data_IF_605137164873
#
_entry.id   IF_605137164873
#
_cell.length_a   1.000
_cell.length_b   1.000
_cell.length_c   1.000
_cell.angle_alpha   90.00
_cell.angle_beta   90.00
_cell.angle_gamma   90.00
#
_symmetry.space_group_name_H-M   'P 1'
#
loop_
_entity.id
_entity.type
_entity.pdbx_description
1 polymer ?
#
# COMPACT_ATOMS: atom_id res chain seq x y z
N UNK A 1 -14.29 -17.39 4.77
CA UNK A 1 -13.22 -16.60 5.48
C UNK A 1 -13.50 -15.33 5.45
N UNK A 2 -12.36 -15.21 4.34
CA UNK A 2 -12.06 -13.88 3.72
C UNK A 2 -13.63 -13.19 3.81
N UNK A 3 -15.03 -13.70 2.90
CA UNK A 3 -15.75 -13.39 3.00
C UNK A 3 -16.84 -13.32 4.47
N UNK A 4 -16.51 -13.94 5.17
CA UNK A 4 -16.71 -13.54 6.48
C UNK A 4 -16.41 -12.55 6.87
N UNK A 5 -15.06 -12.04 6.78
CA UNK A 5 -14.95 -10.93 7.15
C UNK A 5 -15.49 -9.99 7.02
N UNK A 6 -15.07 -9.56 5.39
CA UNK A 6 -16.24 -8.63 4.53
C UNK A 6 -17.42 -8.60 4.80
N UNK A 7 -18.39 -9.64 5.10
CA UNK A 7 -19.49 -9.62 5.47
C UNK A 7 -19.72 -8.98 6.93
N UNK A 8 -19.28 -9.19 7.91
CA UNK A 8 -18.81 -8.51 9.36
C UNK A 8 -19.00 -6.58 9.01
N UNK A 9 -17.71 -6.45 8.21
CA UNK A 9 -17.28 -4.99 7.49
C UNK A 9 -18.67 -4.30 6.92
N UNK A 10 -19.55 -5.30 6.30
CA UNK A 10 -20.63 -4.39 5.54
C UNK A 10 -21.61 -4.32 6.42
N UNK A 11 -21.67 -5.27 7.37
CA UNK A 11 -23.01 -4.96 8.86
C UNK A 11 -22.45 -4.19 9.57
N UNK A 12 -21.45 -3.71 10.22
CA UNK A 12 -21.17 -2.46 11.00
C UNK A 12 -21.44 -1.13 10.03
N UNK A 13 -21.02 -1.46 9.07
CA UNK A 13 -21.31 -0.36 7.88
C UNK A 13 -22.78 0.10 7.44
N UNK A 14 -23.64 -1.01 7.69
CA UNK A 14 -25.37 -0.65 7.86
C UNK A 14 -25.49 -0.34 8.34
N UNK A 15 -25.04 -0.35 9.83
CA UNK A 15 -25.61 0.28 11.23
C UNK A 15 -24.92 1.38 11.83
N UNK A 16 -23.91 2.05 10.68
CA UNK A 16 -22.16 3.18 10.93
C UNK A 16 -21.87 3.35 9.58
N UNK A 17 -22.58 3.88 8.73
CA UNK A 17 -22.28 4.36 7.48
C UNK A 17 -20.93 5.14 7.10
N UNK A 18 -21.17 6.03 8.09
CA UNK A 18 -20.25 7.10 8.14
C UNK A 18 -19.07 6.81 8.81
N UNK A 19 -18.85 5.72 9.84
CA UNK A 19 -17.54 5.26 10.93
C UNK A 19 -16.00 5.16 10.24
N UNK A 20 -15.22 6.25 9.92
CA UNK A 20 -14.16 5.92 9.70
C UNK A 20 -13.49 4.66 9.51
N UNK A 21 -13.48 4.10 10.69
CA UNK A 21 -12.73 2.96 11.30
C UNK A 21 -13.46 1.73 10.74
N UNK A 22 -14.61 1.42 10.50
CA UNK A 22 -15.06 0.38 9.76
C UNK A 22 -14.84 0.30 8.65
N UNK A 23 -14.81 1.83 8.11
CA UNK A 23 -14.70 1.70 6.57
C UNK A 23 -13.08 1.97 5.79
N UNK A 24 -12.31 1.89 6.99
CA UNK A 24 -10.89 1.60 6.91
C UNK A 24 -10.37 -0.10 7.10
N UNK A 25 -10.98 -0.44 8.40
CA UNK A 25 -11.23 -1.90 8.19
C UNK A 25 -11.67 -2.34 7.50
N UNK A 26 -12.96 -2.83 6.46
CA UNK A 26 -13.53 -3.02 4.95
C UNK A 26 -12.26 -2.89 4.11
N UNK A 27 -11.32 -1.26 4.04
CA UNK A 27 -10.34 -1.01 3.39
C UNK A 27 -9.45 -2.18 3.17
N UNK A 28 -9.03 -2.57 4.25
CA UNK A 28 -7.88 -3.36 4.50
C UNK A 28 -8.23 -4.96 4.24
N UNK A 29 -9.21 -5.28 4.67
CA UNK A 29 -9.96 -6.11 3.83
C UNK A 29 -10.06 -6.95 2.57
N UNK A 30 -10.27 -5.86 1.76
CA UNK A 30 -10.25 -5.56 0.47
C UNK A 30 -9.38 -5.86 0.01
N UNK A 31 -8.27 -4.81 0.32
CA UNK A 31 -6.61 -5.00 -0.04
C UNK A 31 -5.42 -7.08 0.27
N UNK A 32 -6.42 -7.18 1.48
CA UNK A 32 -5.74 -8.75 1.87
C UNK A 32 -6.05 -9.99 0.70
N UNK A 33 -7.35 -9.47 0.30
CA UNK A 33 -8.68 -10.29 -0.82
C UNK A 33 -8.10 -10.25 -1.99
N UNK A 34 -7.02 -8.88 -2.29
CA UNK A 34 -6.61 -9.03 -3.88
C UNK A 34 -8.18 -8.24 -4.48
N UNK A 35 -8.88 -7.52 -3.52
CA UNK A 35 -9.71 -6.53 -4.17
C UNK A 35 -9.06 -5.45 -4.67
N UNK A 36 -8.08 -5.03 -5.14
CA UNK A 36 -7.63 -3.86 -5.22
C UNK A 36 -8.23 -2.51 -5.50
N UNK A 37 -8.61 -2.40 -6.53
CA UNK A 37 -9.26 -1.19 -7.12
C UNK A 37 -10.58 -0.66 -6.03
N UNK A 38 -11.12 -2.29 -5.54
CA UNK A 38 -12.53 -1.45 -4.55
C UNK A 38 -11.81 -0.54 -3.38
N UNK A 39 -10.07 -1.69 -2.73
CA UNK A 39 -9.93 -1.03 -1.54
C UNK A 39 -9.19 0.70 -2.22
N UNK A 40 -9.02 1.13 -3.22
CA UNK A 40 -8.44 2.59 -3.46
C UNK A 40 -9.60 3.31 -3.37
N UNK A 41 -10.62 2.71 -4.03
CA UNK A 41 -11.73 3.97 -4.33
C UNK A 41 -12.10 4.41 -2.70
N UNK A 42 -12.45 2.89 -1.91
CA UNK A 42 -12.79 3.48 -0.09
C UNK A 42 -11.75 4.48 0.32
N UNK A 43 -10.40 3.99 -0.01
CA UNK A 43 -9.55 4.78 0.46
C UNK A 43 -9.11 6.14 0.18
N UNK A 44 -9.39 6.45 -0.95
CA UNK A 44 -9.87 7.54 -1.96
C UNK A 44 -10.81 8.45 -1.19
N UNK A 45 -11.94 7.85 -1.09
CA UNK A 45 -12.74 8.61 -0.50
C UNK A 45 -12.54 8.85 1.36
N UNK A 46 -11.81 7.96 1.86
CA UNK A 46 -11.67 8.37 3.32
C UNK A 46 -10.35 9.27 3.47
N UNK A 47 -9.61 9.60 2.52
CA UNK A 47 -8.91 10.90 2.55
C UNK A 47 -9.38 11.96 2.05
N UNK A 48 -10.59 12.38 1.22
CA UNK A 48 -11.41 13.58 0.56
C UNK A 48 -11.95 13.67 2.32
N UNK A 49 -12.47 13.12 3.18
CA UNK A 49 -12.51 13.27 4.51
C UNK A 49 -12.01 13.53 5.48
N UNK A 50 -10.48 12.99 5.24
CA UNK A 50 -9.49 12.90 6.58
C UNK A 50 -8.71 13.07 5.43
N UNK A 51 -7.36 13.87 5.31
CA UNK A 51 -6.38 13.95 4.16
C UNK A 51 -4.93 13.35 5.25
N UNK A 52 -5.52 13.78 6.56
CA UNK A 52 -4.40 13.23 7.68
C UNK A 52 -4.51 11.74 8.20
N UNK A 53 -5.24 10.88 7.53
CA UNK A 53 -5.01 9.77 7.50
C UNK A 53 -4.78 8.82 7.22
N UNK A 54 -3.16 8.55 7.65
CA UNK A 54 -1.82 7.65 7.05
C UNK A 54 -2.20 6.34 6.66
N UNK A 55 -2.92 5.72 7.29
CA UNK A 55 -3.63 4.55 7.19
C UNK A 55 -4.14 4.25 5.36
N UNK A 56 -4.84 5.00 4.97
CA UNK A 56 -5.77 5.57 3.69
C UNK A 56 -4.33 5.20 2.96
N UNK A 57 -3.44 6.21 3.19
CA UNK A 57 -2.22 6.58 1.89
C UNK A 57 -1.29 5.01 1.96
N UNK A 58 -1.39 4.20 3.26
CA UNK A 58 -0.81 3.49 3.14
C UNK A 58 -1.37 1.82 2.34
N UNK A 59 -3.24 2.06 2.40
CA UNK A 59 -3.46 0.68 1.77
C UNK A 59 -3.69 1.38 0.61
N UNK A 60 -3.53 2.51 -0.43
CA UNK A 60 -3.65 2.59 -1.28
C UNK A 60 -2.29 2.24 -2.35
N UNK A 61 -1.22 2.84 -1.05
CA UNK A 61 -0.40 2.18 -1.96
C UNK A 61 0.44 1.06 -1.78
N UNK A 62 -0.37 0.13 -0.91
CA UNK A 62 -0.14 -1.51 -1.18
C UNK A 62 -0.76 -1.90 -2.04
N UNK A 63 -1.78 -1.19 -2.17
CA UNK A 63 -2.75 -2.35 -3.55
C UNK A 63 -2.38 -2.13 -4.81
N UNK A 64 -1.60 -0.62 -4.90
CA UNK A 64 -0.94 -0.80 -6.16
C UNK A 64 0.54 -1.26 -6.54
N UNK A 65 1.43 -1.66 -4.72
CA UNK A 65 2.81 -2.25 -4.94
C UNK A 65 2.33 -3.91 -5.22
N UNK A 66 1.38 -4.43 -4.20
CA UNK A 66 1.09 -5.67 -4.36
C UNK A 66 0.31 -6.10 -5.86
N UNK A 67 -0.17 -5.52 -6.60
CA UNK A 67 -0.47 -5.71 -7.83
C UNK A 67 0.56 -5.58 -8.35
N UNK A 68 1.92 -5.01 -8.67
CA UNK A 68 3.11 -4.92 -9.22
C UNK A 68 3.62 -6.15 -9.05
N UNK A 69 3.96 -6.80 -7.12
CA UNK A 69 4.56 -8.05 -6.83
C UNK A 69 3.73 -8.88 -7.37
N UNK A 70 2.37 -9.20 -7.45
CA UNK A 70 1.85 -10.19 -8.39
C UNK A 70 2.13 -10.78 -9.64
N UNK A 71 2.05 -9.47 -10.37
CA UNK A 71 2.62 -9.71 -12.06
C UNK A 71 3.92 -9.71 -12.29
N UNK A 72 5.23 -9.36 -11.40
CA UNK A 72 6.19 -9.64 -11.22
C UNK A 72 6.78 -11.16 -11.02
N UNK A 73 5.99 -12.00 -10.41
CA UNK A 73 6.39 -13.32 -9.97
C UNK A 73 6.49 -14.16 -11.56
N UNK A 74 5.28 -13.82 -12.72
CA UNK A 74 5.26 -14.40 -13.68
C UNK A 74 7.05 -14.47 -14.36
N UNK A 75 7.16 -15.54 -14.46
CA UNK A 75 8.60 -16.68 -14.73
C UNK A 75 8.47 -15.21 -16.51
N UNK A 76 7.97 -15.58 -17.68
CA UNK A 76 8.13 -14.96 -18.80
C UNK A 76 6.70 -13.73 -19.25
N UNK A 77 7.72 -12.87 -18.75
CA UNK A 77 7.38 -11.44 -18.77
C UNK A 77 7.09 -10.76 -20.45
N UNK A 78 6.22 -10.35 -20.88
CA UNK A 78 5.74 -9.51 -21.92
C UNK A 78 6.30 -8.43 -21.85
N UNK A 79 6.72 -7.30 -22.96
CA UNK A 79 7.14 -5.70 -22.87
C UNK A 79 6.02 -5.37 -22.43
N UNK A 80 4.41 -5.39 -22.41
CA UNK A 80 3.57 -4.97 -22.20
C UNK A 80 3.53 -5.16 -20.54
N UNK A 81 3.53 -6.35 -20.31
CA UNK A 81 3.68 -6.46 -18.66
C UNK A 81 4.32 -6.00 -17.61
N UNK A 82 6.02 -6.14 -17.82
CA UNK A 82 6.64 -5.05 -17.77
C UNK A 82 6.59 -3.56 -17.46
N UNK A 83 5.90 -3.37 -18.74
CA UNK A 83 5.19 -1.52 -18.42
C UNK A 83 5.00 -1.26 -17.46
N UNK A 84 3.44 -2.20 -17.41
CA UNK A 84 2.77 -2.51 -16.38
C UNK A 84 2.89 -2.05 -15.22
N UNK A 85 4.06 -3.40 -14.24
CA UNK A 85 4.76 -3.48 -13.21
C UNK A 85 5.50 -2.08 -13.05
N UNK A 86 6.02 -1.33 -14.23
CA UNK A 86 6.74 0.06 -13.49
C UNK A 86 5.27 1.00 -13.38
N UNK A 87 4.89 0.89 -14.04
CA UNK A 87 3.68 1.78 -13.69
C UNK A 87 3.01 1.66 -12.59
N UNK A 88 2.56 0.82 -12.27
CA UNK A 88 1.96 0.08 -11.16
C UNK A 88 3.17 0.89 -9.79
N UNK A 89 4.12 0.71 -9.66
CA UNK A 89 5.44 1.00 -8.62
C UNK A 89 4.92 2.25 -9.02
N UNK A 90 5.11 3.18 -9.78
CA UNK A 90 4.95 5.08 -9.75
C UNK A 90 3.66 5.30 -9.34
N UNK A 91 2.62 4.14 -9.33
CA UNK A 91 1.47 5.10 -8.88
C UNK A 91 1.33 4.44 -7.28
N UNK A 92 2.31 3.80 -6.84
CA UNK A 92 2.37 3.51 -5.26
C UNK A 92 3.05 4.30 -4.72
N UNK A 93 3.80 4.88 -5.58
CA UNK A 93 5.22 5.31 -4.90
C UNK A 93 4.79 6.68 -4.09
N UNK A 94 3.99 7.66 -4.76
CA UNK A 94 3.31 8.78 -3.86
C UNK A 94 2.44 8.65 -2.51
N UNK A 95 1.90 7.35 -3.20
CA UNK A 95 1.22 7.51 -1.49
C UNK A 95 1.99 6.64 -0.02
N UNK A 96 2.89 5.94 -0.60
CA UNK A 96 4.07 5.44 0.37
C UNK A 96 4.68 6.70 0.96
N UNK A 97 5.33 7.40 -0.18
CA UNK A 97 6.23 8.45 0.17
C UNK A 97 5.20 9.51 1.23
N UNK A 98 3.90 9.92 1.29
CA UNK A 98 3.15 10.41 2.18
C UNK A 98 2.87 9.59 3.48
N UNK A 99 2.65 8.35 2.97
CA UNK A 99 2.39 7.61 4.59
C UNK A 99 4.09 7.83 5.46
N UNK A 100 4.93 7.89 5.28
CA UNK A 100 6.50 7.97 5.46
C UNK A 100 6.38 9.37 6.05
N UNK A 101 5.74 10.18 5.31
CA UNK A 101 5.79 11.72 5.85
C UNK A 101 4.79 11.72 7.22
N UNK A 102 3.27 11.05 7.01
CA UNK A 102 2.46 11.10 8.06
C UNK A 102 2.69 10.22 9.51
N UNK A 103 3.47 9.20 9.31
CA UNK A 103 3.92 8.01 10.10
C UNK A 103 5.84 7.77 9.86
N UNK A 104 6.14 8.74 10.16
CA UNK A 104 7.93 8.23 10.33
C UNK A 104 8.03 7.20 11.03
N UNK A 105 7.31 7.14 11.94
CA UNK A 105 7.95 6.27 13.12
C UNK A 105 7.94 4.85 12.69
N UNK A 106 7.06 4.42 11.68
CA UNK A 106 6.27 3.25 11.24
C UNK A 106 7.40 2.55 10.20
N UNK A 107 8.82 2.52 10.65
CA UNK A 107 9.33 1.80 9.49
C UNK A 107 9.47 0.45 9.15
N UNK A 108 8.94 -0.10 10.07
CA UNK A 108 8.41 -1.73 9.61
C UNK A 108 7.62 -1.48 8.51
N UNK A 109 6.54 -0.77 8.20
CA UNK A 109 5.65 -0.26 7.08
C UNK A 109 6.31 -0.33 5.81
N UNK A 110 6.72 0.63 6.25
CA UNK A 110 7.54 1.66 4.92
C UNK A 110 8.88 1.55 4.33
N UNK A 111 9.46 0.76 4.93
CA UNK A 111 10.81 0.65 4.18
C UNK A 111 10.78 -0.03 3.33
N UNK A 112 10.28 -1.18 3.44
CA UNK A 112 10.81 -2.23 2.54
C UNK A 112 9.79 -2.30 1.00
N UNK A 113 8.93 -1.64 0.60
CA UNK A 113 7.97 -1.32 -0.05
C UNK A 113 8.77 -0.11 -0.62
N UNK A 114 9.38 1.04 -0.50
CA UNK A 114 9.77 1.75 -0.65
C UNK A 114 11.13 1.59 -1.35
N UNK A 115 12.04 1.05 -1.17
CA UNK A 115 13.12 0.02 -1.55
C UNK A 115 13.10 -0.39 -2.59
N UNK A 116 12.04 -1.51 -2.27
CA UNK A 116 11.78 -1.74 -3.82
C UNK A 116 10.99 -1.22 -5.11
N UNK A 117 10.59 -0.33 -4.33
CA UNK A 117 10.19 0.84 -5.69
C UNK A 117 11.43 1.41 -5.73
N UNK A 118 12.13 2.39 -5.31
CA UNK A 118 13.20 3.16 -5.58
C UNK A 118 14.15 1.69 -6.37
N UNK A 119 14.35 1.03 -6.15
CA UNK A 119 15.19 0.03 -6.57
C UNK A 119 14.63 -0.22 -8.05
N UNK A 120 13.32 -0.45 -8.30
CA UNK A 120 12.64 -0.87 -9.95
C UNK A 120 12.40 0.37 -10.68
N UNK A 121 12.96 1.53 -10.18
CA UNK A 121 12.36 2.76 -10.55
C UNK A 121 14.03 3.69 -11.58
N UNK A 122 15.18 3.08 -10.48
CA UNK A 122 16.34 3.29 -10.92
C UNK A 122 16.33 4.60 -10.42
N UNK A 123 15.87 4.81 -9.12
CA UNK A 123 15.72 6.28 -8.06
C UNK A 123 16.99 5.75 -7.49
N UNK A 124 18.23 6.49 -7.86
CA UNK A 124 19.46 5.99 -7.16
C UNK A 124 19.79 6.98 -5.66
N UNK A 125 19.86 7.72 -5.84
CA UNK A 125 19.67 8.76 -4.29
C UNK A 125 19.15 8.13 -3.30
N UNK A 126 17.70 8.42 -3.85
CA UNK A 126 16.51 7.80 -2.47
C UNK A 126 16.73 6.41 -2.55
N UNK A 127 17.31 5.46 -3.45
CA UNK A 127 17.58 3.83 -3.04
C UNK A 127 18.71 3.92 -1.93
N UNK A 128 19.90 4.72 -2.15
CA UNK A 128 20.73 4.72 -1.54
C UNK A 128 20.17 5.17 0.30
N UNK A 129 19.49 5.90 0.48
CA UNK A 129 19.42 6.74 1.52
C UNK A 129 17.91 5.38 2.05
N UNK A 130 17.39 4.54 1.34
CA UNK A 130 16.16 3.98 2.23
C UNK A 130 17.43 2.58 2.11
N UNK A 131 18.39 2.38 1.69
CA UNK A 131 18.84 1.07 1.73
C UNK A 131 19.84 1.65 3.26
N UNK A 132 20.68 2.65 3.84
CA UNK A 132 20.99 2.61 4.51
C UNK A 132 19.89 2.67 5.96
N UNK A 133 18.62 3.25 5.50
CA UNK A 133 17.67 2.82 6.94
C UNK A 133 17.37 1.99 6.99
N UNK A 134 17.41 0.60 5.93
CA UNK A 134 16.81 -0.19 6.07
C UNK A 134 18.07 -1.03 6.81
N UNK A 135 19.26 -0.81 6.48
CA UNK A 135 20.35 -1.81 7.25
C UNK A 135 20.29 -1.20 8.38
N UNK A 136 20.17 -0.12 9.03
CA UNK A 136 20.19 0.36 10.76
C UNK A 136 19.01 0.01 11.34
N UNK A 137 17.59 -0.23 10.68
CA UNK A 137 16.80 -0.84 11.11
C UNK A 137 17.04 -2.34 11.87
N UNK A 138 17.35 -2.88 10.52
CA UNK A 138 17.86 -4.41 11.02
C UNK A 138 18.50 -5.05 11.95
N UNK A 139 19.52 -3.99 12.11
CA UNK A 139 20.88 -4.02 12.93
C UNK A 139 20.00 -4.06 14.14
N UNK A 140 19.37 -2.97 14.58
CA UNK A 140 18.60 -2.84 15.60
C UNK A 140 17.59 -3.40 16.24
N UNK A 141 17.14 -4.41 15.03
CA UNK A 141 15.47 -5.30 15.61
C UNK A 141 16.22 -6.95 15.64
N UNK A 142 17.74 -7.25 15.43
CA UNK A 142 18.46 -8.68 15.37
C UNK A 142 18.14 -8.99 17.04
#
# INVERSE_FOLDING_TARGET
>A
KLDSALNIANKALEADSTNIMFQYAKSTILLNTGHYDECIKLCQKLIEKDDSLAEAYYNIGLAYFNQAIELDKVQQKSRDKRKRIMTLYKESLPYLEKYRLLAPEQKAQWVSPLYTIYLNLNMGKEFDEIDKIKNEYRNNHR
#
